data_IF_074541357547
#
_entry.id   IF_074541357547
#
_cell.length_a   1.000
_cell.length_b   1.000
_cell.length_c   1.000
_cell.angle_alpha   90.00
_cell.angle_beta   90.00
_cell.angle_gamma   90.00
#
_symmetry.space_group_name_H-M   'P 1'
#
loop_
_entity.id
_entity.type
_entity.pdbx_description
1 polymer ?
#
# COMPACT_ATOMS: atom_id res chain seq x y z
N UNK A 1 26.92 -35.87 -43.92
CA UNK A 1 26.26 -35.82 -42.31
C UNK A 1 27.08 -34.92 -41.27
N UNK A 2 26.77 -34.08 -40.74
CA UNK A 2 25.05 -33.60 -40.72
C UNK A 2 24.93 -32.44 -40.60
N UNK A 3 23.91 -31.60 -41.14
CA UNK A 3 23.62 -30.01 -40.96
C UNK A 3 23.17 -30.07 -39.34
N UNK A 4 23.46 -28.75 -38.61
CA UNK A 4 22.55 -27.78 -37.91
C UNK A 4 23.11 -26.52 -37.59
N UNK A 5 22.22 -25.16 -38.32
CA UNK A 5 22.62 -23.92 -37.82
C UNK A 5 20.67 -24.44 -37.04
N UNK A 6 20.72 -23.78 -35.73
CA UNK A 6 19.61 -23.35 -35.19
C UNK A 6 19.44 -22.26 -34.17
N UNK A 7 19.59 -20.80 -35.09
CA UNK A 7 19.64 -19.51 -34.24
C UNK A 7 18.18 -19.90 -33.24
N UNK A 8 18.61 -18.61 -32.22
CA UNK A 8 16.97 -18.04 -31.22
C UNK A 8 16.61 -18.90 -30.41
N UNK A 9 17.29 -18.73 -29.06
CA UNK A 9 16.89 -18.90 -27.87
C UNK A 9 17.01 -17.92 -27.33
N UNK A 10 15.79 -16.92 -26.78
CA UNK A 10 15.91 -16.05 -25.94
C UNK A 10 17.19 -15.71 -25.09
N UNK A 11 17.63 -14.33 -25.14
CA UNK A 11 17.71 -13.28 -23.92
C UNK A 11 16.83 -13.70 -23.05
N UNK A 12 16.83 -14.99 -22.25
CA UNK A 12 16.37 -14.79 -20.85
C UNK A 12 15.99 -13.57 -20.39
N UNK A 13 15.24 -12.79 -20.60
CA UNK A 13 15.22 -11.69 -18.96
C UNK A 13 14.94 -12.71 -18.47
N UNK A 14 16.21 -12.56 -17.61
CA UNK A 14 16.39 -12.65 -15.95
C UNK A 14 15.08 -12.39 -15.17
N UNK A 15 13.70 -12.60 -14.70
CA UNK A 15 13.16 -12.08 -13.53
C UNK A 15 13.73 -11.20 -12.55
N UNK A 16 14.02 -9.76 -12.78
CA UNK A 16 14.76 -9.26 -11.62
C UNK A 16 14.82 -10.12 -10.47
N UNK A 17 15.93 -11.07 -10.27
CA UNK A 17 15.93 -11.64 -8.75
C UNK A 17 15.75 -10.99 -7.80
N UNK A 18 15.06 -11.53 -6.70
CA UNK A 18 14.23 -10.86 -5.97
C UNK A 18 15.18 -10.80 -4.36
N UNK A 19 15.79 -9.83 -4.39
CA UNK A 19 16.64 -9.19 -3.32
C UNK A 19 16.23 -7.92 -2.48
N UNK A 20 15.12 -7.88 -2.89
CA UNK A 20 14.71 -5.84 -3.05
C UNK A 20 13.68 -5.38 -2.08
N UNK A 21 12.78 -5.92 -1.46
CA UNK A 21 12.00 -5.94 -0.27
C UNK A 21 13.48 -5.65 0.60
N UNK A 22 14.53 -6.21 0.53
CA UNK A 22 15.65 -6.47 1.32
C UNK A 22 16.89 -5.24 2.07
N UNK A 23 15.54 -3.81 1.40
CA UNK A 23 16.56 -2.36 1.87
C UNK A 23 15.88 -1.75 2.60
N UNK A 24 14.13 -2.04 3.55
CA UNK A 24 13.82 -1.56 4.24
C UNK A 24 13.53 -0.12 4.08
N UNK A 25 12.86 0.03 2.91
CA UNK A 25 12.21 1.87 3.35
C UNK A 25 11.32 1.80 4.46
N UNK A 26 12.30 2.11 5.65
CA UNK A 26 11.69 2.88 6.54
C UNK A 26 12.01 4.05 6.38
N UNK A 27 11.27 4.57 4.98
CA UNK A 27 11.12 6.01 4.92
C UNK A 27 10.25 5.86 6.54
N UNK A 28 10.81 7.32 6.92
CA UNK A 28 9.78 7.60 8.77
C UNK A 28 8.59 8.49 7.77
N UNK A 29 7.00 7.89 7.81
CA UNK A 29 6.65 8.05 7.02
C UNK A 29 5.93 9.55 7.65
N UNK A 30 6.07 9.53 8.99
CA UNK A 30 5.99 10.76 9.16
C UNK A 30 6.90 11.76 8.98
N UNK A 31 7.99 11.65 8.19
CA UNK A 31 8.71 13.20 7.39
C UNK A 31 7.74 12.74 5.96
N UNK A 32 7.04 12.27 5.46
CA UNK A 32 6.51 12.87 4.23
C UNK A 32 5.12 12.51 4.16
N UNK A 33 4.12 11.99 5.28
CA UNK A 33 3.05 12.75 5.91
C UNK A 33 2.68 12.85 7.52
N UNK A 34 3.55 14.30 7.41
CA UNK A 34 3.37 15.19 9.17
C UNK A 34 2.44 15.45 9.03
N UNK A 35 1.48 15.14 8.92
CA UNK A 35 -0.09 15.27 9.27
C UNK A 35 -0.60 13.93 10.45
N UNK A 36 -1.31 14.14 11.70
CA UNK A 36 -1.98 13.29 12.39
C UNK A 36 -2.83 13.20 11.74
N UNK A 37 -3.89 12.10 11.30
CA UNK A 37 -5.16 11.82 11.12
C UNK A 37 -5.98 11.96 12.39
N UNK A 38 -6.86 12.27 12.53
CA UNK A 38 -7.66 12.49 13.77
C UNK A 38 -9.35 13.37 13.52
N UNK A 39 -10.32 12.96 14.08
CA UNK A 39 -11.59 13.39 14.12
C UNK A 39 -11.86 14.75 14.78
N UNK A 40 -10.93 15.60 15.39
CA UNK A 40 -10.50 16.55 15.92
C UNK A 40 -10.37 17.98 15.07
N UNK A 41 -9.67 17.33 13.92
CA UNK A 41 -9.10 18.26 12.91
C UNK A 41 -9.74 18.20 11.75
N UNK A 42 -10.08 19.11 10.88
CA UNK A 42 -10.27 18.80 9.32
C UNK A 42 -9.05 18.49 7.96
N UNK A 43 -8.22 17.31 8.79
CA UNK A 43 -6.92 17.41 8.09
C UNK A 43 -7.07 15.42 7.46
N UNK A 44 -8.02 15.30 7.23
CA UNK A 44 -8.59 13.70 6.38
C UNK A 44 -7.54 14.82 5.02
N UNK A 45 -8.33 15.35 4.22
CA UNK A 45 -8.24 15.77 2.70
C UNK A 45 -6.69 15.93 2.05
N UNK A 46 -5.91 16.51 3.61
CA UNK A 46 -4.54 17.04 3.54
C UNK A 46 -3.48 15.72 3.21
N UNK A 47 -4.09 14.65 4.57
CA UNK A 47 -3.45 13.53 5.30
C UNK A 47 -3.51 12.61 3.81
N UNK A 48 -4.94 12.39 3.25
CA UNK A 48 -4.52 11.28 1.96
C UNK A 48 -4.12 11.45 0.89
N UNK A 49 -3.75 12.79 0.92
CA UNK A 49 -3.22 13.69 -0.59
C UNK A 49 -2.07 13.32 -0.37
N UNK A 50 -1.09 13.53 0.65
CA UNK A 50 0.17 13.51 1.13
C UNK A 50 0.22 11.65 0.58
N UNK A 51 -0.70 11.03 1.47
CA UNK A 51 -0.26 10.02 1.55
C UNK A 51 -0.28 8.96 0.05
N UNK A 52 -1.29 9.42 -1.02
CA UNK A 52 -1.12 8.87 -1.97
C UNK A 52 0.09 9.44 -3.02
N UNK A 53 0.62 10.53 -2.26
CA UNK A 53 1.36 11.15 -3.42
C UNK A 53 2.75 10.27 -2.96
N UNK A 54 2.70 9.56 -1.65
CA UNK A 54 3.84 8.89 -0.86
C UNK A 54 4.20 7.29 -1.88
N UNK A 55 2.48 6.62 -2.20
CA UNK A 55 2.47 6.01 -2.51
C UNK A 55 2.79 5.94 -4.07
N UNK A 56 2.54 7.01 -4.39
CA UNK A 56 2.95 7.42 -5.87
C UNK A 56 4.20 6.90 -6.54
N UNK A 57 5.27 7.82 -5.15
CA UNK A 57 6.41 7.68 -4.93
C UNK A 57 7.40 6.86 -5.44
N UNK A 58 6.69 5.55 -4.65
CA UNK A 58 7.19 4.26 -4.65
C UNK A 58 6.59 3.35 -5.92
N UNK A 59 5.66 3.58 -6.68
CA UNK A 59 5.06 3.03 -7.35
C UNK A 59 4.87 1.58 -6.76
N UNK A 60 3.72 1.68 -5.86
CA UNK A 60 2.82 1.18 -4.75
C UNK A 60 1.38 1.09 -4.75
N UNK A 61 0.83 2.29 -5.97
CA UNK A 61 -0.75 2.62 -6.51
C UNK A 61 -1.50 0.86 -6.98
N UNK A 62 -0.56 0.09 -7.10
CA UNK A 62 -1.14 -0.91 -7.40
C UNK A 62 -1.68 -1.61 -6.55
N UNK A 63 -0.95 -1.55 -5.09
CA UNK A 63 -0.89 -2.36 -4.23
C UNK A 63 -2.16 -2.17 -3.79
N UNK A 64 -2.47 -0.71 -3.07
CA UNK A 64 -3.18 0.30 -2.52
C UNK A 64 -4.97 0.29 -3.42
N UNK A 65 -4.71 -0.15 -4.74
CA UNK A 65 -6.15 -0.61 -5.62
C UNK A 65 -6.53 -1.98 -5.49
N UNK A 66 -5.41 -3.14 -4.84
CA UNK A 66 -6.02 -4.10 -5.45
C UNK A 66 -5.54 -4.62 -6.83
N UNK A 67 -5.03 -4.19 -7.80
CA UNK A 67 -4.98 -4.23 -9.49
C UNK A 67 -3.85 -5.26 -9.52
N UNK A 68 -2.87 -5.64 -8.58
CA UNK A 68 -1.89 -6.75 -8.98
C UNK A 68 -2.68 -7.86 -9.44
N UNK A 69 -2.29 -7.86 -10.75
CA UNK A 69 -2.27 -9.34 -11.47
C UNK A 69 -1.48 -10.38 -10.65
N UNK A 70 -1.99 -11.64 -10.69
CA UNK A 70 -1.94 -12.58 -10.32
C UNK A 70 -0.16 -13.39 -10.95
N UNK A 71 0.61 -12.48 -10.31
CA UNK A 71 1.81 -13.17 -10.90
C UNK A 71 1.95 -14.21 -10.25
N UNK A 72 3.47 -15.26 -10.77
CA UNK A 72 3.98 -16.74 -10.74
C UNK A 72 4.84 -16.09 -9.48
N UNK A 73 4.98 -14.88 -9.40
CA UNK A 73 6.60 -14.67 -7.82
C UNK A 73 5.54 -14.79 -6.91
N UNK A 74 5.75 -15.83 -5.87
CA UNK A 74 5.58 -16.53 -4.67
C UNK A 74 4.35 -15.40 -3.88
N UNK A 75 3.39 -16.20 -2.95
CA UNK A 75 2.49 -15.03 -2.40
C UNK A 75 3.05 -14.38 -1.23
N UNK A 76 4.74 -14.60 -0.74
CA UNK A 76 4.93 -13.96 0.31
C UNK A 76 6.01 -12.63 -0.06
N UNK A 77 5.82 -12.55 -1.32
CA UNK A 77 6.51 -10.56 -1.85
C UNK A 77 5.37 -9.79 -1.25
N UNK A 78 4.11 -10.45 -1.49
CA UNK A 78 2.82 -10.00 -1.76
C UNK A 78 2.09 -9.51 -0.55
N UNK A 79 2.39 -10.38 0.50
CA UNK A 79 1.93 -10.23 1.86
C UNK A 79 2.73 -9.24 2.76
N UNK A 80 4.30 -9.61 2.61
CA UNK A 80 5.19 -8.43 3.15
C UNK A 80 4.98 -6.83 2.42
N UNK A 81 4.26 -6.73 1.31
CA UNK A 81 3.98 -5.44 0.43
C UNK A 81 3.12 -4.85 1.01
N UNK A 82 1.81 -5.65 1.31
CA UNK A 82 0.82 -5.22 1.56
C UNK A 82 0.72 -5.47 3.11
N UNK A 83 1.32 -5.77 3.90
CA UNK A 83 1.91 -5.53 5.29
C UNK A 83 2.94 -3.97 5.45
N UNK A 84 3.56 -3.75 4.88
CA UNK A 84 4.28 -2.49 4.99
C UNK A 84 3.34 -1.34 4.94
N UNK A 85 2.59 -1.53 3.61
CA UNK A 85 1.80 -0.35 3.07
C UNK A 85 0.61 -0.41 4.34
N UNK A 86 -0.04 -0.94 5.14
CA UNK A 86 -0.52 -0.89 6.37
C UNK A 86 0.32 -0.57 7.49
N UNK A 87 1.13 -0.77 7.88
CA UNK A 87 2.36 0.14 8.73
C UNK A 87 2.25 1.59 8.47
N UNK A 88 2.52 1.41 7.39
CA UNK A 88 2.36 3.10 6.90
C UNK A 88 1.40 4.10 6.88
N UNK A 89 0.16 3.29 6.54
CA UNK A 89 -1.10 3.93 6.79
C UNK A 89 -1.45 4.13 8.28
N UNK A 90 -1.02 3.55 9.02
CA UNK A 90 -1.23 3.25 10.57
C UNK A 90 -0.17 4.69 11.38
N UNK A 91 1.20 4.64 10.75
CA UNK A 91 1.48 5.06 11.34
C UNK A 91 1.57 7.04 11.77
N UNK A 92 0.50 7.34 10.30
CA UNK A 92 0.08 8.99 10.84
C UNK A 92 -0.94 8.83 11.40
N UNK A 93 -1.61 8.09 11.49
CA UNK A 93 -2.69 8.30 12.31
C UNK A 93 -3.14 7.90 14.14
N UNK A 94 -3.86 8.56 14.75
CA UNK A 94 -4.38 8.91 16.54
C UNK A 94 -4.93 7.16 16.14
N UNK A 95 -4.79 7.17 18.04
CA UNK A 95 -5.44 5.76 18.92
C UNK A 95 -6.35 5.62 18.20
N UNK A 96 -7.73 6.76 18.36
CA UNK A 96 -9.08 6.51 18.32
C UNK A 96 -9.28 5.86 17.10
N UNK A 97 -8.47 6.63 15.92
CA UNK A 97 -8.85 6.38 14.40
C UNK A 97 -8.48 4.44 13.83
N UNK A 98 -7.57 4.55 14.87
CA UNK A 98 -6.73 3.15 14.44
C UNK A 98 -7.59 2.23 15.16
N UNK A 99 -8.40 2.25 16.45
CA UNK A 99 -9.05 1.41 16.96
C UNK A 99 -10.15 1.28 16.66
N UNK A 100 -10.87 2.21 15.33
CA UNK A 100 -11.86 1.75 14.70
C UNK A 100 -11.63 1.25 14.01
N UNK A 101 -10.43 1.17 12.53
CA UNK A 101 -10.07 0.22 11.64
C UNK A 101 -9.53 -0.89 11.71
N UNK A 102 -8.44 -1.08 13.18
CA UNK A 102 -8.10 -2.19 13.51
C UNK A 102 -9.09 -3.77 13.55
N UNK A 103 -9.85 -3.55 13.21
CA UNK A 103 -11.49 -4.62 13.63
C UNK A 103 -11.33 -4.74 11.59
N UNK A 104 -11.07 -4.23 10.88
CA UNK A 104 -10.94 -4.96 9.49
C UNK A 104 -9.86 -4.47 8.68
N UNK A 105 -9.01 -5.58 9.11
CA UNK A 105 -7.69 -5.39 8.49
C UNK A 105 -7.42 -6.75 8.32
N UNK A 106 -7.65 -6.85 6.66
CA UNK A 106 -7.21 -8.00 6.34
C UNK A 106 -6.23 -7.77 4.65
N UNK A 107 -6.31 -6.43 4.73
CA UNK A 107 -5.17 -5.91 3.85
C UNK A 107 -5.09 -4.25 3.46
N UNK A 108 -3.83 -3.85 3.13
CA UNK A 108 -3.65 -2.02 2.72
C UNK A 108 -5.19 -1.50 2.34
N UNK A 109 -5.50 -2.42 1.14
CA UNK A 109 -6.42 -2.06 0.34
C UNK A 109 -7.89 -1.63 0.93
N UNK A 110 -7.94 -2.65 1.93
CA UNK A 110 -9.49 -2.87 3.07
C UNK A 110 -9.03 -1.43 3.91
N UNK A 111 -8.00 -1.69 5.08
CA UNK A 111 -7.60 -0.51 5.29
C UNK A 111 -7.62 1.02 4.90
N UNK A 112 -7.03 1.33 3.68
CA UNK A 112 -7.38 2.34 2.75
C UNK A 112 -9.05 2.91 2.95
N UNK A 113 -9.72 1.79 2.09
CA UNK A 113 -10.95 2.31 2.24
C UNK A 113 -11.97 2.36 3.31
N UNK A 114 -11.51 1.82 4.65
CA UNK A 114 -12.36 2.11 6.02
C UNK A 114 -11.77 3.04 6.63
N UNK A 115 -10.79 3.68 6.37
CA UNK A 115 -10.46 5.15 6.86
C UNK A 115 -10.89 5.98 5.72
N UNK A 116 -11.13 6.06 4.67
CA UNK A 116 -11.50 6.68 3.78
C UNK A 116 -13.47 6.79 3.62
N UNK A 117 -13.79 5.57 4.46
CA UNK A 117 -15.59 5.47 4.28
C UNK A 117 -16.21 6.37 6.05
N UNK A 118 -14.75 6.13 6.89
CA UNK A 118 -15.04 7.00 7.99
C UNK A 118 -15.18 8.13 8.25
N UNK A 119 -14.30 8.71 7.30
CA UNK A 119 -14.26 10.47 7.34
C UNK A 119 -15.17 10.96 5.80
N UNK A 120 -15.73 9.92 5.26
CA UNK A 120 -16.72 10.62 4.17
C UNK A 120 -18.11 9.87 4.65
N UNK A 121 -18.38 8.59 4.90
CA UNK A 121 -19.45 8.15 5.10
C UNK A 121 -19.95 8.39 6.93
N UNK A 122 -19.38 8.90 7.63
CA UNK A 122 -20.01 9.54 9.01
C UNK A 122 -20.68 10.45 7.96
N UNK A 123 -21.68 10.71 7.65
CA UNK A 123 -22.56 11.59 8.20
C UNK A 123 -22.66 11.60 9.48
N UNK A 124 -23.15 12.70 10.29
CA UNK A 124 -23.45 12.69 11.58
C UNK A 124 -24.44 11.75 11.52
N UNK A 125 -24.84 10.99 12.30
CA UNK A 125 -26.05 10.10 12.91
C UNK A 125 -27.09 11.12 13.35
N UNK A 126 -28.16 11.76 12.29
CA UNK A 126 -28.77 12.49 12.72
C UNK A 126 -29.10 12.37 13.95
N UNK A 127 -28.94 12.60 15.25
CA UNK A 127 -29.55 13.00 16.81
C UNK A 127 -31.01 12.98 16.70
N UNK A 128 -31.72 12.20 16.56
CA UNK A 128 -33.77 12.35 16.82
C UNK A 128 -33.47 12.14 18.03
#
# INVERSE_FOLDING_TARGET
MSEKISATEKFAIMPPSTPHLAFTIISNVKLHVPILLSFSEPNYKKWSRLFLLLVQRFSLGDSLTGKLAPSSAGDTERYQLDALIQEWILSPINDEVSDLVLSSINSATELWQSIHSLFHDNKPAQTM
#
